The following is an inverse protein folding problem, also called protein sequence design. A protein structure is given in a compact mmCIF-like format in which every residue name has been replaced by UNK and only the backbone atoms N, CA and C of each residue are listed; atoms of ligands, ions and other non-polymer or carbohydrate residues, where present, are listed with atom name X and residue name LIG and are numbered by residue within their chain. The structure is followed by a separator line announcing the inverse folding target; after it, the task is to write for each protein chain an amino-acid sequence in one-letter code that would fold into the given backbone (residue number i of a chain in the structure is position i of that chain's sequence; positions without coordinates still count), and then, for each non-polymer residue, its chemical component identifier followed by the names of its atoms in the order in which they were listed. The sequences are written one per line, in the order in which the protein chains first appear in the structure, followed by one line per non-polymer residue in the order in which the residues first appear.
data_IF_668173037116
#
_entry.id   IF_668173037116
#
_cell.length_a   1.000
_cell.length_b   1.000
_cell.length_c   1.000
_cell.angle_alpha   90.00
_cell.angle_beta   90.00
_cell.angle_gamma   90.00
#
_symmetry.space_group_name_H-M   'P 1'
#
loop_
_entity.id
_entity.type
_entity.pdbx_description
1 polymer ?
#
# COMPACT_ATOMS: atom_id res chain seq x y z
N UNK A 1 18.29 0.46 22.17
CA UNK A 1 17.71 0.97 20.81
C UNK A 1 18.14 2.27 20.53
N UNK A 2 18.27 2.71 22.14
CA UNK A 2 18.59 4.55 21.61
C UNK A 2 19.42 5.65 21.30
N UNK A 3 20.87 4.21 22.19
CA UNK A 3 22.54 4.70 22.12
C UNK A 3 23.05 4.98 20.65
N UNK A 4 22.81 3.97 20.02
CA UNK A 4 23.59 3.73 18.43
C UNK A 4 22.74 5.00 17.66
N UNK A 5 21.82 5.77 17.71
CA UNK A 5 21.49 6.98 16.77
C UNK A 5 21.79 8.63 17.27
N UNK A 6 22.47 8.22 18.57
CA UNK A 6 23.34 9.87 18.87
C UNK A 6 24.67 9.98 18.13
N UNK A 7 25.44 9.28 17.78
CA UNK A 7 27.05 9.37 16.75
C UNK A 7 26.90 9.46 15.58
N UNK A 8 25.89 9.17 14.42
CA UNK A 8 25.81 9.45 13.18
C UNK A 8 24.84 10.35 12.68
N UNK A 9 24.62 10.84 13.51
CA UNK A 9 24.22 12.87 13.52
C UNK A 9 25.22 13.80 12.60
N UNK A 10 26.24 13.53 13.00
CA UNK A 10 27.07 14.69 13.15
C UNK A 10 27.57 15.05 11.75
N UNK A 11 27.65 13.74 10.47
CA UNK A 11 27.95 14.29 9.71
C UNK A 11 26.78 14.35 8.77
N UNK A 12 25.70 13.27 9.29
CA UNK A 12 24.47 14.03 8.22
C UNK A 12 24.09 15.64 8.35
N UNK A 13 23.67 15.67 9.52
CA UNK A 13 23.70 17.57 9.62
C UNK A 13 24.49 17.84 8.88
N UNK A 14 26.13 17.91 8.59
CA UNK A 14 26.84 18.46 8.13
C UNK A 14 26.52 18.90 6.44
N UNK A 15 25.76 17.54 5.85
CA UNK A 15 25.75 17.33 4.46
C UNK A 15 24.34 18.29 4.26
N UNK A 16 23.80 18.26 5.40
CA UNK A 16 22.21 19.02 4.79
C UNK A 16 22.42 20.24 4.89
N UNK A 17 23.78 20.68 5.86
CA UNK A 17 23.64 22.38 6.03
C UNK A 17 24.23 22.58 4.50
N UNK A 18 25.07 22.28 3.77
CA UNK A 18 26.16 22.47 2.67
C UNK A 18 24.99 22.47 1.67
N UNK A 19 23.87 21.61 1.23
CA UNK A 19 22.85 21.25 0.52
C UNK A 19 22.21 22.57 0.46
N UNK A 20 21.70 22.70 1.73
CA UNK A 20 20.57 23.67 2.27
C UNK A 20 21.58 25.44 1.43
N UNK A 21 23.37 25.69 1.81
CA UNK A 21 24.01 26.53 1.61
C UNK A 21 23.78 26.80 0.18
N UNK A 22 23.93 25.57 -0.46
CA UNK A 22 23.73 25.59 -2.18
C UNK A 22 22.48 26.23 -2.43
N UNK A 23 21.60 25.70 -1.92
CA UNK A 23 19.87 26.55 -2.52
C UNK A 23 19.93 27.80 -2.62
N UNK A 24 20.72 28.26 -0.96
CA UNK A 24 20.53 29.91 -0.49
C UNK A 24 21.49 30.59 -1.54
N UNK A 25 22.45 30.17 -2.14
CA UNK A 25 23.31 30.85 -3.19
C UNK A 25 22.48 30.64 -4.28
N UNK A 26 21.90 30.17 -4.65
CA UNK A 26 21.14 30.03 -6.47
C UNK A 26 21.72 29.58 -6.87
N UNK A 27 22.42 28.22 -6.85
CA UNK A 27 23.69 27.69 -7.99
C UNK A 27 22.88 26.41 -8.49
N UNK A 28 21.28 26.79 -8.51
CA UNK A 28 20.47 25.09 -8.95
C UNK A 28 19.28 25.94 -9.01
N UNK A 29 19.28 26.82 -10.36
CA UNK A 29 17.88 27.57 -10.96
C UNK A 29 18.03 27.51 -12.00
N UNK A 30 17.37 26.01 -12.66
CA UNK A 30 17.62 25.97 -14.00
C UNK A 30 16.01 26.69 -14.73
N UNK A 31 16.01 27.23 -15.84
CA UNK A 31 15.12 27.96 -16.36
C UNK A 31 13.50 27.02 -16.92
N UNK A 32 12.48 28.56 -15.93
CA UNK A 32 11.18 27.75 -15.81
C UNK A 32 10.57 27.83 -17.37
N UNK A 33 9.77 26.87 -17.47
CA UNK A 33 9.27 26.31 -18.74
C UNK A 33 7.85 27.05 -18.50
N UNK A 34 7.00 27.88 -19.18
CA UNK A 34 5.42 28.42 -19.48
C UNK A 34 4.66 27.19 -19.87
N UNK A 35 4.25 26.38 -19.10
CA UNK A 35 2.68 25.53 -19.22
C UNK A 35 1.78 26.78 -19.94
N UNK A 36 1.35 26.84 -21.34
CA UNK A 36 0.10 27.13 -21.54
C UNK A 36 -0.89 25.98 -21.69
N UNK A 37 -2.29 26.32 -20.38
CA UNK A 37 -3.05 25.74 -20.65
C UNK A 37 -4.66 26.55 -21.41
N UNK A 38 -4.80 25.34 -22.63
CA UNK A 38 -6.22 25.56 -23.07
C UNK A 38 -6.99 24.18 -22.90
N UNK A 39 -8.02 24.73 -22.02
CA UNK A 39 -8.92 23.78 -21.31
C UNK A 39 -9.88 23.80 -22.59
N UNK A 40 -10.80 22.57 -23.01
CA UNK A 40 -12.04 22.92 -23.11
C UNK A 40 -12.98 21.74 -22.15
N UNK A 41 -13.79 21.78 -21.57
CA UNK A 41 -14.63 21.35 -20.65
C UNK A 41 -16.00 20.40 -21.68
N UNK A 42 -16.65 19.51 -21.20
CA UNK A 42 -17.26 18.52 -22.30
C UNK A 42 -18.60 19.18 -21.47
N UNK A 43 -19.90 19.24 -22.45
CA UNK A 43 -21.03 19.46 -21.58
C UNK A 43 -22.11 18.81 -22.12
N UNK A 44 -22.79 18.04 -21.47
CA UNK A 44 -24.26 17.17 -21.25
C UNK A 44 -25.10 17.94 -20.89
N UNK A 45 -26.32 17.93 -20.80
CA UNK A 45 -26.88 16.59 -21.12
C UNK A 45 -28.95 17.23 -22.03
N UNK A 46 -28.81 16.54 -22.90
CA UNK A 46 -30.69 16.19 -23.05
C UNK A 46 -31.22 14.84 -24.09
N UNK A 47 -32.13 13.92 -23.35
CA UNK A 47 -33.45 14.61 -22.96
C UNK A 47 -34.34 12.97 -22.96
N UNK A 48 -35.55 12.84 -21.97
CA UNK A 48 -35.92 12.15 -22.23
C UNK A 48 -37.07 11.38 -23.26
N UNK A 49 -37.17 10.11 -22.97
CA UNK A 49 -38.74 9.53 -23.34
C UNK A 49 -39.41 8.37 -22.61
N UNK A 50 -40.12 8.37 -21.79
CA UNK A 50 -41.27 7.55 -21.12
C UNK A 50 -41.95 6.40 -22.41
N UNK A 51 -42.39 5.11 -21.57
CA UNK A 51 -43.54 3.92 -22.36
C UNK A 51 -43.59 3.53 -20.68
N UNK A 52 -45.38 3.46 -21.38
CA UNK A 52 -45.69 3.03 -19.33
C UNK A 52 -46.63 1.38 -19.53
N UNK A 53 -46.47 0.94 -18.49
CA UNK A 53 -47.37 -0.08 -17.77
C UNK A 53 -48.14 -1.25 -18.78
N UNK A 54 -49.09 -2.05 -17.83
CA UNK A 54 -48.56 -3.10 -16.74
C UNK A 54 -49.71 -4.52 -16.49
N UNK A 55 -49.55 -4.66 -15.25
CA UNK A 55 -50.24 -6.10 -14.82
C UNK A 55 -50.42 -7.84 -15.60
N UNK A 56 -50.36 -8.40 -14.29
CA UNK A 56 -50.99 -8.70 -13.08
C UNK A 56 -50.57 -10.34 -12.60
N UNK A 57 -50.97 -10.62 -11.32
CA UNK A 57 -51.17 -11.84 -10.95
C UNK A 57 -50.35 -13.04 -9.90
N UNK A 58 -50.55 -13.27 -8.81
CA UNK A 58 -50.59 -13.92 -7.38
C UNK A 58 -52.17 -14.23 -7.67
N UNK A 59 -52.41 -15.50 -6.55
CA UNK A 59 -51.83 -15.99 -5.39
C UNK A 59 -52.35 -17.57 -4.76
N UNK A 60 -51.08 -17.97 -3.54
CA UNK A 60 -52.00 -18.75 -2.81
C UNK A 60 -51.67 -20.63 -2.76
N UNK A 61 -50.78 -20.60 -1.53
CA UNK A 61 -51.25 -21.51 -0.19
C UNK A 61 -50.61 -22.28 0.21
N UNK A 62 -50.85 -22.65 1.68
CA UNK A 62 -50.33 -23.54 2.60
C UNK A 62 -51.21 -23.96 3.05
N UNK A 63 -51.59 -25.24 4.15
CA UNK A 63 -50.65 -25.59 4.98
C UNK A 63 -50.42 -27.18 5.06
N UNK A 64 -49.42 -27.56 6.04
CA UNK A 64 -48.79 -28.68 6.89
C UNK A 64 -49.40 -29.85 7.18
N UNK A 65 -49.45 -31.36 7.79
CA UNK A 65 -48.28 -31.46 8.63
C UNK A 65 -47.83 -32.95 8.96
N UNK A 66 -46.78 -32.79 10.16
CA UNK A 66 -46.55 -34.64 10.76
C UNK A 66 -45.03 -34.39 10.90
N UNK A 67 -44.66 -34.14 12.31
CA UNK A 67 -43.76 -34.14 13.23
C UNK A 67 -43.47 -35.97 13.81
N UNK A 68 -42.79 -36.67 14.71
CA UNK A 68 -41.98 -35.83 15.85
C UNK A 68 -40.54 -36.08 16.19
N UNK A 69 -40.27 -35.19 17.31
CA UNK A 69 -39.34 -34.63 18.37
C UNK A 69 -38.23 -35.50 18.25
N UNK A 70 -37.31 -35.30 18.96
CA UNK A 70 -35.92 -35.56 20.10
C UNK A 70 -35.45 -33.98 20.53
N UNK A 71 -35.39 -33.96 21.67
CA UNK A 71 -34.72 -33.08 22.31
C UNK A 71 -32.88 -33.26 22.97
N UNK A 72 -31.98 -32.20 22.75
CA UNK A 72 -31.04 -31.88 23.29
C UNK A 72 -30.57 -30.42 23.87
N UNK A 73 -30.20 -30.52 24.89
CA UNK A 73 -30.23 -29.25 25.30
C UNK A 73 -29.08 -27.83 25.19
N UNK A 74 -29.61 -26.75 24.62
CA UNK A 74 -29.26 -25.40 24.51
C UNK A 74 -27.72 -25.15 25.26
N UNK A 75 -26.31 -25.19 24.75
CA UNK A 75 -25.51 -24.38 25.35
C UNK A 75 -25.19 -23.69 24.09
N UNK A 76 -25.60 -22.19 24.31
CA UNK A 76 -24.95 -20.92 23.23
C UNK A 76 -23.44 -21.28 23.14
N UNK A 77 -23.06 -22.57 22.54
CA UNK A 77 -21.94 -22.40 21.64
C UNK A 77 -22.23 -21.15 20.53
N UNK A 78 -21.53 -19.94 21.00
CA UNK A 78 -20.94 -18.89 20.51
C UNK A 78 -19.67 -19.60 19.37
N UNK A 79 -20.01 -19.91 18.10
CA UNK A 79 -18.82 -20.48 17.73
C UNK A 79 -18.42 -19.10 16.75
N UNK A 80 -16.93 -19.43 17.55
CA UNK A 80 -15.81 -18.48 17.76
C UNK A 80 -15.88 -18.32 15.75
N UNK A 81 -15.76 -16.86 15.76
CA UNK A 81 -15.91 -16.31 14.15
C UNK A 81 -15.00 -17.21 13.62
N UNK A 82 -15.45 -17.87 12.76
CA UNK A 82 -14.01 -18.63 11.20
C UNK A 82 -13.49 -17.70 10.85
N UNK A 83 -11.63 -17.95 11.72
CA UNK A 83 -10.80 -16.89 11.50
C UNK A 83 -10.93 -15.90 9.98
N UNK A 84 -11.33 -14.70 9.74
CA UNK A 84 -11.48 -14.13 8.50
C UNK A 84 -10.73 -14.27 7.38
N UNK A 85 -10.78 -14.79 6.21
CA UNK A 85 -9.88 -15.48 5.13
C UNK A 85 -9.15 -14.13 4.74
N UNK A 86 -7.84 -14.21 4.83
CA UNK A 86 -7.09 -13.03 3.59
C UNK A 86 -7.64 -12.79 2.22
N UNK A 87 -7.42 -11.41 2.52
CA UNK A 87 -8.05 -11.34 0.97
C UNK A 87 -6.93 -10.77 0.07
N UNK A 88 -6.83 -10.57 -1.58
CA UNK A 88 -6.08 -9.66 -2.34
C UNK A 88 -6.26 -8.35 -2.77
N UNK A 89 -5.06 -7.91 -2.37
CA UNK A 89 -5.30 -6.23 -2.44
C UNK A 89 -4.33 -5.57 -3.23
N UNK A 90 -5.04 -4.68 -4.10
CA UNK A 90 -3.73 -3.76 -5.11
C UNK A 90 -3.53 -2.60 -4.21
N UNK A 91 -2.43 -1.87 -3.78
CA UNK A 91 -1.83 -0.88 -3.48
C UNK A 91 -0.99 0.09 -4.35
N UNK A 92 -1.63 1.20 -4.25
CA UNK A 92 -0.77 2.09 -5.09
C UNK A 92 -0.35 3.90 -4.08
N UNK A 93 0.65 3.50 -4.47
CA UNK A 93 1.26 4.83 -3.60
C UNK A 93 2.24 5.65 -5.11
N UNK A 94 2.12 6.77 -5.53
CA UNK A 94 2.38 7.63 -6.62
C UNK A 94 2.03 6.27 -7.66
N UNK A 95 3.61 5.96 -8.57
CA UNK A 95 3.30 5.29 -9.20
C UNK A 95 3.59 3.85 -9.07
N UNK A 96 3.98 3.78 -7.87
CA UNK A 96 4.44 2.37 -7.12
C UNK A 96 3.10 1.24 -7.06
N UNK A 97 3.51 0.50 -7.73
CA UNK A 97 2.10 -0.30 -7.88
C UNK A 97 2.34 -1.86 -7.59
N UNK A 98 1.83 -2.38 -6.44
CA UNK A 98 1.83 -3.59 -5.84
C UNK A 98 0.24 -4.02 -5.51
N UNK A 99 0.52 -5.84 -5.64
CA UNK A 99 -0.04 -6.43 -5.18
C UNK A 99 0.14 -7.39 -4.02
N UNK A 100 -0.61 -7.45 -2.82
CA UNK A 100 -0.65 -9.26 -1.47
C UNK A 100 -1.89 -9.68 -1.57
N UNK A 101 -1.34 -10.69 -1.51
CA UNK A 101 -2.39 -12.07 -0.83
C UNK A 101 -2.76 -12.03 0.32
N UNK A 102 -3.29 -12.53 0.68
CA UNK A 102 -3.67 -12.51 2.84
C UNK A 102 -3.45 -11.82 3.53
N UNK A 103 -4.54 -10.87 2.86
CA UNK A 103 -4.10 -9.44 3.34
C UNK A 103 -5.72 -9.71 4.46
N UNK A 104 -5.29 -8.95 6.18
CA UNK A 104 -6.21 -9.27 6.13
C UNK A 104 -7.07 -7.74 6.79
N UNK A 105 -6.35 -6.81 7.09
CA UNK A 105 -7.07 -5.45 7.33
C UNK A 105 -5.49 -4.56 7.25
N UNK A 106 -5.94 -2.92 6.76
CA UNK A 106 -4.73 -1.84 6.52
C UNK A 106 -5.03 -0.67 7.32
N UNK A 107 -4.38 -0.04 7.43
CA UNK A 107 -4.78 1.19 8.34
C UNK A 107 -3.41 2.52 7.50
N UNK A 108 -3.64 3.55 7.91
CA UNK A 108 -3.31 4.46 7.59
C UNK A 108 -2.65 4.78 8.65
N UNK A 109 -1.16 5.18 8.79
CA UNK A 109 -0.46 5.88 10.11
C UNK A 109 0.03 7.01 9.33
N UNK A 110 0.41 7.70 10.25
CA UNK A 110 1.51 9.57 10.44
C UNK A 110 2.83 8.93 11.03
N UNK A 111 3.41 9.36 10.89
CA UNK A 111 5.07 9.88 11.30
C UNK A 111 5.16 11.42 11.41
N UNK A 112 6.15 11.88 11.94
CA UNK A 112 7.28 12.84 11.69
C UNK A 112 8.67 12.41 11.30
N UNK A 113 8.92 12.82 9.66
CA UNK A 113 10.03 12.34 9.35
C UNK A 113 11.48 13.41 9.73
N UNK A 114 12.20 12.78 9.32
CA UNK A 114 14.03 14.05 9.96
C UNK A 114 13.75 15.34 9.96
N UNK A 115 12.94 16.04 8.84
CA UNK A 115 12.52 16.87 8.77
C UNK A 115 11.72 18.04 9.67
N UNK A 116 10.60 17.21 10.67
CA UNK A 116 9.49 17.37 11.26
C UNK A 116 8.42 17.82 10.51
N UNK A 117 8.74 17.10 8.93
CA UNK A 117 7.10 16.95 8.49
C UNK A 117 6.62 15.84 8.54
N UNK A 118 5.09 16.31 7.99
CA UNK A 118 4.29 14.78 8.64
C UNK A 118 4.60 13.94 7.56
N UNK A 119 4.62 12.54 7.32
CA UNK A 119 4.75 11.67 6.84
C UNK A 119 3.49 10.58 6.32
N UNK A 120 2.58 10.07 5.64
CA UNK A 120 2.09 9.04 5.76
C UNK A 120 2.55 7.62 5.14
N UNK A 121 1.75 6.70 5.64
CA UNK A 121 1.82 5.36 5.40
C UNK A 121 0.78 4.53 5.35
N UNK A 122 0.83 3.23 5.11
CA UNK A 122 -0.33 2.44 4.85
C UNK A 122 0.23 1.08 5.99
N UNK A 123 0.14 0.57 6.87
CA UNK A 123 0.45 -0.65 7.67
C UNK A 123 -0.59 -1.78 7.37
N UNK A 124 0.04 -2.37 6.64
CA UNK A 124 -0.97 -3.67 5.85
C UNK A 124 -0.82 -5.09 6.81
N UNK A 125 -1.56 -5.78 7.69
CA UNK A 125 -1.89 -7.07 8.01
C UNK A 125 -1.80 -8.02 7.44
N UNK A 126 -1.33 -8.94 7.81
CA UNK A 126 -1.03 -10.30 6.97
C UNK A 126 -1.37 -11.57 7.31
N UNK A 127 -1.67 -12.52 6.57
CA UNK A 127 -1.22 -13.75 7.39
C UNK A 127 -0.11 -14.36 6.60
N UNK A 128 0.52 -15.64 7.47
CA UNK A 128 1.72 -15.95 6.92
C UNK A 128 1.23 -16.98 5.79
N UNK A 129 2.43 -17.21 4.61
CA UNK A 129 2.17 -17.38 3.21
C UNK A 129 1.10 -15.80 2.19
N UNK A 130 1.28 -14.83 2.60
CA UNK A 130 1.35 -13.88 1.80
C UNK A 130 2.70 -13.55 1.23
N UNK A 131 2.45 -13.28 -0.46
CA UNK A 131 2.94 -12.90 -0.84
C UNK A 131 3.04 -11.41 -1.84
N UNK A 132 4.23 -10.81 -2.46
CA UNK A 132 3.63 -9.35 -2.58
C UNK A 132 3.98 -9.82 -4.50
N UNK A 133 3.43 -8.96 -5.38
CA UNK A 133 3.71 -9.26 -6.71
C UNK A 133 3.53 -7.46 -7.28
N UNK A 134 5.05 -7.28 -7.87
CA UNK A 134 5.06 -6.00 -8.45
C UNK A 134 4.54 -5.96 -9.50
N UNK A 135 3.57 -5.06 -9.76
CA UNK A 135 2.67 -4.65 -10.85
C UNK A 135 3.25 -3.36 -11.53
N UNK A 136 3.79 -2.29 -11.17
CA UNK A 136 4.45 -1.58 -11.52
C UNK A 136 5.90 -1.06 -10.51
N UNK A 137 6.74 -1.06 -11.32
CA UNK A 137 7.90 -0.85 -10.03
C UNK A 137 8.64 0.74 -9.87
N UNK A 138 7.76 1.57 -10.88
CA UNK A 138 8.09 3.14 -10.59
C UNK A 138 9.93 2.84 -10.80
N UNK A 139 10.83 2.34 -11.81
CA UNK A 139 11.97 2.45 -11.83
C UNK A 139 12.11 3.79 -12.41
N UNK A 140 13.55 4.23 -11.95
CA UNK A 140 14.07 5.50 -12.74
C UNK A 140 13.79 6.01 -14.30
N UNK A 141 13.27 7.09 -14.37
CA UNK A 141 13.58 7.12 -16.13
C UNK A 141 15.08 6.97 -16.43
N UNK A 142 15.00 6.49 -17.06
CA UNK A 142 17.10 5.95 -17.91
C UNK A 142 17.87 7.37 -18.46
N UNK A 143 17.03 8.30 -18.88
CA UNK A 143 17.21 9.62 -19.34
C UNK A 143 18.26 10.30 -18.56
N UNK A 144 17.64 9.95 -17.19
CA UNK A 144 18.38 11.21 -16.51
C UNK A 144 19.92 10.00 -15.62
N UNK A 145 19.51 8.56 -15.41
CA UNK A 145 20.64 7.64 -15.35
C UNK A 145 22.01 7.99 -15.78
N UNK A 146 23.34 7.70 -14.83
CA UNK A 146 24.51 7.91 -16.04
C UNK A 146 25.24 6.82 -17.09
N UNK A 147 24.23 5.51 -16.30
CA UNK A 147 24.45 4.43 -17.18
C UNK A 147 23.21 3.94 -18.19
N UNK A 148 22.57 5.00 -18.19
CA UNK A 148 21.25 4.87 -19.14
C UNK A 148 20.23 3.98 -18.89
N UNK A 149 20.33 3.21 -17.53
CA UNK A 149 19.75 2.08 -17.26
C UNK A 149 18.13 2.94 -16.32
N UNK A 150 17.38 2.21 -16.27
CA UNK A 150 16.41 2.13 -15.58
C UNK A 150 16.77 1.39 -14.11
N UNK A 151 16.63 2.26 -12.48
CA UNK A 151 16.87 1.63 -11.41
C UNK A 151 15.77 1.78 -10.70
N UNK A 152 15.69 0.68 -9.75
CA UNK A 152 14.41 0.37 -8.66
C UNK A 152 14.64 1.65 -8.03
N UNK A 153 13.59 2.46 -7.50
CA UNK A 153 13.23 3.14 -5.99
C UNK A 153 12.66 2.92 -5.39
N UNK A 154 12.51 1.72 -5.11
CA UNK A 154 11.55 0.96 -4.20
C UNK A 154 12.62 -0.53 -3.54
N UNK A 155 12.71 -0.60 -2.44
CA UNK A 155 13.00 -2.03 -2.06
C UNK A 155 12.04 -2.75 -0.47
N UNK A 156 12.01 -3.67 -0.25
CA UNK A 156 11.69 -4.64 1.01
C UNK A 156 13.01 -4.43 2.02
N UNK A 157 12.72 -4.01 2.94
CA UNK A 157 13.85 -4.09 4.13
C UNK A 157 13.79 -5.58 4.80
N UNK A 158 14.60 -6.27 4.65
CA UNK A 158 14.84 -7.68 5.30
C UNK A 158 15.43 -7.55 6.70
N UNK A 159 16.35 -7.06 6.67
CA UNK A 159 17.05 -6.54 7.51
C UNK A 159 17.76 -5.36 8.40
N UNK A 160 16.79 -4.63 8.96
CA UNK A 160 17.28 -3.29 9.46
C UNK A 160 18.43 -3.25 9.94
N UNK A 161 19.28 -3.74 9.82
CA UNK A 161 20.90 -3.36 10.48
C UNK A 161 21.73 -3.70 9.34
N UNK A 162 21.32 -4.46 7.91
CA UNK A 162 21.93 -4.41 7.05
C UNK A 162 20.80 -3.77 5.92
N UNK A 163 20.81 -2.64 5.56
CA UNK A 163 20.20 -2.78 4.17
C UNK A 163 20.92 -2.76 2.91
N UNK A 164 21.67 -3.26 2.59
CA UNK A 164 22.45 -4.11 1.55
C UNK A 164 21.48 -5.23 1.12
N UNK A 165 20.98 -6.19 2.00
CA UNK A 165 20.10 -6.93 1.80
C UNK A 165 18.92 -6.88 1.92
N UNK A 166 18.64 -5.69 1.19
CA UNK A 166 16.92 -4.71 0.81
C UNK A 166 16.77 -5.83 -0.17
N UNK A 167 15.48 -6.23 -0.72
CA UNK A 167 15.29 -6.88 -2.11
C UNK A 167 14.44 -5.41 -2.76
N UNK A 168 15.50 -5.43 -3.73
CA UNK A 168 15.14 -4.18 -4.95
C UNK A 168 13.67 -4.93 -5.49
N UNK A 169 12.91 -3.56 -5.72
CA UNK A 169 11.69 -4.02 -6.81
C UNK A 169 12.00 -3.53 -7.96
N UNK A 170 11.85 -4.32 -9.02
CA UNK A 170 12.16 -4.39 -10.38
C UNK A 170 11.00 -4.87 -11.22
N UNK A 171 10.01 -4.36 -11.90
CA UNK A 171 9.21 -4.64 -13.29
C UNK A 171 9.54 -6.26 -13.40
N UNK A 172 8.87 -7.16 -13.65
CA UNK A 172 8.12 -8.19 -14.03
C UNK A 172 9.39 -9.47 -12.72
N UNK A 173 9.76 -8.57 -11.63
CA UNK A 173 10.04 -9.72 -10.72
C UNK A 173 9.18 -10.72 -10.14
N UNK A 174 9.83 -11.97 -9.67
CA UNK A 174 9.11 -12.99 -9.00
C UNK A 174 8.45 -12.25 -8.19
N UNK A 175 7.20 -13.00 -7.47
CA UNK A 175 6.34 -12.57 -6.59
C UNK A 175 7.47 -13.24 -4.82
N UNK A 176 7.17 -12.10 -3.84
CA UNK A 176 8.38 -11.80 -2.97
C UNK A 176 7.09 -12.82 -1.77
N UNK A 177 7.32 -13.96 -1.28
CA UNK A 177 6.82 -14.35 -0.02
C UNK A 177 7.50 -13.45 1.45
N UNK A 178 6.10 -12.52 1.72
CA UNK A 178 6.16 -11.81 3.38
C UNK A 178 6.50 -12.55 4.04
N UNK A 179 8.02 -12.47 4.48
CA UNK A 179 8.58 -13.21 5.64
C UNK A 179 8.11 -12.18 7.31
N UNK A 180 8.40 -12.07 8.67
CA UNK A 180 8.67 -12.00 9.66
C UNK A 180 9.56 -11.04 9.47
N UNK A 181 10.60 -11.39 9.25
CA UNK A 181 11.79 -10.36 9.11
C UNK A 181 11.25 -9.09 7.98
N UNK A 182 10.92 -9.00 7.22
CA UNK A 182 10.21 -7.95 6.68
C UNK A 182 9.85 -6.75 6.94
N UNK A 183 10.00 -5.81 6.52
CA UNK A 183 9.34 -4.38 7.51
C UNK A 183 8.54 -4.37 6.83
N UNK A 184 8.63 -4.27 5.43
CA UNK A 184 7.81 -2.65 4.46
C UNK A 184 8.72 -2.59 3.13
N UNK A 185 7.93 -1.72 2.42
CA UNK A 185 8.41 -1.40 1.35
C UNK A 185 8.83 -0.03 1.93
N UNK A 186 9.72 0.62 1.36
CA UNK A 186 10.47 1.70 1.31
C UNK A 186 11.02 2.34 0.48
N UNK A 187 11.47 3.74 -0.11
CA UNK A 187 11.84 4.68 -1.25
C UNK A 187 13.67 4.28 -0.96
N UNK A 188 13.90 4.12 -1.66
CA UNK A 188 15.56 4.10 -1.43
C UNK A 188 16.35 5.42 -1.52
N UNK A 189 15.70 6.63 -1.77
CA UNK A 189 16.25 8.05 -1.77
C UNK A 189 16.32 8.23 0.04
N UNK A 190 14.81 8.10 0.11
CA UNK A 190 14.45 8.83 1.23
C UNK A 190 14.60 7.99 2.59
N UNK A 191 14.27 7.00 2.03
CA UNK A 191 14.44 5.74 3.62
C UNK A 191 12.99 5.75 4.20
N UNK A 192 12.27 6.09 3.23
CA UNK A 192 10.67 5.97 4.15
C UNK A 192 10.34 5.40 3.72
N UNK A 193 9.23 4.37 4.46
CA UNK A 193 8.44 3.64 4.73
C UNK A 193 6.98 3.82 3.78
N UNK A 194 6.68 3.43 2.83
CA UNK A 194 5.26 3.69 1.90
C UNK A 194 4.37 2.49 2.38
N UNK A 195 4.63 1.34 2.42
CA UNK A 195 3.99 -0.21 3.35
C UNK A 195 4.82 -0.42 4.35
N UNK A 196 4.14 -0.50 5.24
CA UNK A 196 4.63 -1.69 6.40
C UNK A 196 3.74 -3.25 6.74
N UNK A 197 4.79 -4.05 6.15
CA UNK A 197 4.52 -5.12 7.02
C UNK A 197 3.72 -5.62 8.72
N UNK A 198 2.96 -6.43 8.71
CA UNK A 198 2.81 -7.19 9.72
C UNK A 198 2.14 -8.39 9.93
N UNK A 199 2.70 -9.33 10.05
CA UNK A 199 1.93 -10.69 10.25
C UNK A 199 1.53 -11.29 11.60
N UNK A 200 0.41 -11.50 10.93
CA UNK A 200 -0.53 -12.05 12.42
C UNK A 200 -0.09 -13.80 12.73
N UNK A 201 0.05 -13.73 14.15
CA UNK A 201 0.26 -15.01 14.31
C UNK A 201 -1.33 -15.81 13.83
N UNK A 202 -0.95 -17.05 12.92
CA UNK A 202 -1.69 -17.62 12.51
C UNK A 202 -1.89 -18.39 13.78
N UNK A 203 -2.93 -18.97 14.30
CA UNK A 203 -3.49 -20.25 15.16
C UNK A 203 -3.14 -21.20 14.34
N UNK A 204 -1.87 -21.92 14.64
CA UNK A 204 -1.40 -23.09 14.04
C UNK A 204 -2.58 -24.59 14.75
#
# INVERSE_FOLDING_TARGET
MYEYYRKTRRWIIAIYAIIIAAICLGILIGPRLKIIDDNPSPSAPSENAQGTEPAENAPGAEPAPGAPSESAPGGEYIASPAPAEGETKRYVYQNLEIELTNVLYDRTETMLDDGGGEWRYVVISCRPGAALTVVNADMSDPAYAEDGLAHPQWAILVDPADPSKSIRLTDGMEPVEITPEMRGVYNLESSLYVFLFELSEGEG
#
